data_IF_849504232038
#
_entry.id   IF_849504232038
#
_cell.length_a   1.000
_cell.length_b   1.000
_cell.length_c   1.000
_cell.angle_alpha   90.00
_cell.angle_beta   90.00
_cell.angle_gamma   90.00
#
_symmetry.space_group_name_H-M   'P 1'
#
loop_
_entity.id
_entity.type
_entity.pdbx_description
1 polymer ?
#
# COMPACT_ATOMS: atom_id res chain seq x y z
N UNK A 1 22.09 -4.71 -1.63
CA UNK A 1 21.06 -5.47 -0.72
C UNK A 1 21.53 -5.33 0.73
N UNK A 2 20.26 -4.41 1.43
CA UNK A 2 19.87 -4.29 2.72
C UNK A 2 20.91 -5.28 3.78
N UNK A 3 21.57 -5.61 4.65
CA UNK A 3 21.46 -6.52 5.06
C UNK A 3 21.41 -6.16 7.26
N UNK A 4 21.30 -4.85 7.22
CA UNK A 4 21.33 -4.41 8.85
C UNK A 4 19.96 -3.62 8.91
N UNK A 5 19.38 -3.51 10.13
CA UNK A 5 18.25 -3.12 10.54
C UNK A 5 18.19 -1.37 10.22
N UNK A 6 19.43 -0.65 10.39
CA UNK A 6 19.82 0.89 10.09
C UNK A 6 19.25 1.08 8.24
N UNK A 7 19.98 0.26 7.57
CA UNK A 7 19.61 -0.14 6.16
C UNK A 7 18.32 -0.58 5.55
N UNK A 8 17.74 -1.47 6.10
CA UNK A 8 16.40 -2.46 6.05
C UNK A 8 15.37 -0.87 6.93
N UNK A 9 14.55 -0.72 6.19
CA UNK A 9 13.81 0.80 7.44
C UNK A 9 12.19 -0.42 7.79
N UNK A 10 12.30 -0.31 8.91
CA UNK A 10 11.06 -1.29 9.76
C UNK A 10 9.79 -0.09 10.29
N UNK A 11 8.99 0.10 10.06
CA UNK A 11 8.30 1.29 11.07
C UNK A 11 8.39 0.74 12.19
N UNK A 12 8.34 2.12 12.44
CA UNK A 12 8.31 2.77 13.79
C UNK A 12 7.29 2.98 14.67
N UNK A 13 6.68 3.19 15.67
CA UNK A 13 5.53 4.23 16.40
C UNK A 13 5.09 5.08 15.79
N UNK A 14 6.03 5.82 15.42
CA UNK A 14 5.66 7.24 14.71
C UNK A 14 5.36 6.92 12.81
N UNK A 15 5.38 6.16 12.71
CA UNK A 15 5.09 6.03 11.12
C UNK A 15 3.68 4.83 10.71
N UNK A 16 3.45 4.97 11.76
CA UNK A 16 1.72 3.88 11.86
C UNK A 16 0.88 5.25 12.48
N UNK A 17 -0.21 5.33 12.02
CA UNK A 17 -1.36 6.08 12.78
C UNK A 17 -2.07 5.54 13.64
N UNK A 18 -3.42 6.02 13.59
CA UNK A 18 -4.34 4.97 13.95
C UNK A 18 -5.16 3.81 13.41
N UNK A 19 -5.06 2.74 13.80
CA UNK A 19 -5.80 1.77 13.38
C UNK A 19 -7.13 1.34 13.64
N UNK A 20 -8.20 1.06 12.60
CA UNK A 20 -9.27 0.81 13.00
C UNK A 20 -9.56 -0.30 12.66
N UNK A 21 -10.21 -1.10 13.69
CA UNK A 21 -10.50 -2.53 13.58
C UNK A 21 -12.03 -2.57 13.81
N UNK A 22 -12.62 -3.47 12.57
CA UNK A 22 -14.30 -4.13 12.18
C UNK A 22 -13.95 -5.51 12.31
N UNK A 23 -14.91 -5.65 13.15
CA UNK A 23 -15.48 -7.60 12.58
C UNK A 23 -16.70 -7.41 11.79
N UNK A 24 -16.48 -8.39 11.09
CA UNK A 24 -17.22 -8.90 10.04
C UNK A 24 -17.96 -9.97 10.54
N UNK A 25 -18.71 -10.26 10.42
CA UNK A 25 -20.45 -11.10 11.15
C UNK A 25 -19.88 -12.47 10.24
N UNK A 26 -19.78 -12.74 10.67
CA UNK A 26 -19.50 -14.37 9.68
C UNK A 26 -18.81 -15.29 10.87
N UNK A 27 -19.55 -16.90 10.47
CA UNK A 27 -19.37 -17.44 11.08
C UNK A 27 -18.82 -19.04 10.82
N UNK A 28 -17.72 -20.30 11.13
CA UNK A 28 -16.79 -21.38 10.34
C UNK A 28 -17.46 -22.40 10.91
N UNK A 29 -18.18 -23.11 10.49
CA UNK A 29 -18.99 -24.42 11.08
C UNK A 29 -18.23 -25.07 11.57
N UNK A 30 -17.17 -25.65 10.99
CA UNK A 30 -15.46 -26.33 11.34
C UNK A 30 -14.81 -25.72 12.36
N UNK A 31 -14.88 -24.91 12.56
CA UNK A 31 -13.90 -24.11 13.97
C UNK A 31 -14.29 -23.91 14.93
N UNK A 32 -13.49 -23.71 15.93
CA UNK A 32 -14.09 -23.94 17.31
C UNK A 32 -14.22 -22.63 17.92
N UNK A 33 -16.02 -23.29 17.93
CA UNK A 33 -16.99 -21.75 18.47
C UNK A 33 -17.28 -20.57 17.42
N UNK A 34 -16.88 -21.32 16.16
CA UNK A 34 -16.90 -20.56 14.61
C UNK A 34 -16.03 -19.09 14.44
N UNK A 35 -14.66 -19.94 14.48
CA UNK A 35 -13.24 -19.30 14.58
C UNK A 35 -12.77 -19.37 13.36
N UNK A 36 -12.39 -18.53 12.16
CA UNK A 36 -11.87 -18.34 11.19
C UNK A 36 -10.14 -17.95 12.00
N UNK A 37 -8.89 -18.50 10.78
CA UNK A 37 -7.86 -18.19 11.09
C UNK A 37 -7.39 -16.31 10.10
N UNK A 38 -7.18 -15.31 10.72
CA UNK A 38 -7.19 -13.95 10.43
C UNK A 38 -5.45 -13.37 10.12
N UNK A 39 -4.30 -14.25 10.77
CA UNK A 39 -3.63 -13.98 10.89
C UNK A 39 -2.91 -13.08 9.66
N UNK A 40 -2.54 -13.86 8.42
CA UNK A 40 -2.51 -13.40 7.17
C UNK A 40 -3.09 -12.24 6.40
N UNK A 41 -4.12 -12.39 6.62
CA UNK A 41 -5.29 -11.26 6.14
C UNK A 41 -4.56 -9.59 6.24
N UNK A 42 -4.74 -9.48 7.55
CA UNK A 42 -4.01 -8.21 7.97
C UNK A 42 -2.24 -7.56 7.08
N UNK A 43 -1.74 -8.39 7.03
CA UNK A 43 -0.74 -8.42 6.11
C UNK A 43 -0.62 -8.24 4.64
N UNK A 44 -1.52 -9.18 4.14
CA UNK A 44 -1.38 -9.50 2.69
C UNK A 44 -2.18 -8.35 2.13
N UNK A 45 -3.06 -7.32 2.11
CA UNK A 45 -4.24 -6.31 1.49
C UNK A 45 -3.56 -4.94 1.67
N UNK A 46 -2.47 -4.78 2.76
CA UNK A 46 -2.02 -3.37 2.38
C UNK A 46 -1.36 -3.01 1.79
N UNK A 47 -0.81 -3.40 0.54
CA UNK A 47 -0.12 -3.00 -0.24
C UNK A 47 -1.07 -2.89 -1.38
N UNK A 48 -2.09 -3.21 -1.69
CA UNK A 48 -3.61 -2.84 -3.02
C UNK A 48 -4.19 -1.67 -2.28
N UNK A 49 -4.57 -1.49 -0.91
CA UNK A 49 -5.19 -0.43 -0.06
C UNK A 49 -4.16 0.61 -0.75
N UNK A 50 -3.00 0.74 -0.20
CA UNK A 50 -1.92 1.98 -0.05
C UNK A 50 -2.03 2.29 -1.83
N UNK A 51 -1.79 1.43 -2.49
CA UNK A 51 -1.67 1.64 -4.40
C UNK A 51 -3.13 1.71 -4.66
N UNK A 52 -4.23 1.62 -4.18
CA UNK A 52 -5.28 1.95 -4.68
C UNK A 52 -5.49 3.31 -3.69
N UNK A 53 -5.22 4.28 -3.00
CA UNK A 53 -5.60 5.33 -1.72
C UNK A 53 -4.00 6.40 -2.71
N UNK A 54 -3.08 5.97 -3.57
CA UNK A 54 -2.51 6.55 -4.25
C UNK A 54 -2.68 6.91 -5.50
N UNK A 55 -3.54 6.52 -6.18
CA UNK A 55 -4.16 6.03 -7.29
C UNK A 55 -5.64 7.23 -7.03
N UNK A 56 -6.28 6.92 -6.14
CA UNK A 56 -7.06 7.86 -5.74
C UNK A 56 -6.62 9.38 -5.39
N UNK A 57 -5.69 9.53 -4.58
CA UNK A 57 -5.34 10.69 -4.44
C UNK A 57 -4.24 12.01 -5.48
N UNK A 58 -4.08 10.79 -6.91
CA UNK A 58 -3.13 11.36 -7.62
C UNK A 58 -3.65 11.44 -8.83
N UNK A 59 -4.85 10.23 -9.29
CA UNK A 59 -4.90 10.19 -10.87
C UNK A 59 -3.88 8.78 -11.05
N UNK A 60 -2.80 8.35 -10.32
CA UNK A 60 -1.62 7.96 -11.41
C UNK A 60 -1.99 6.38 -10.57
N UNK A 61 -1.69 5.43 -11.50
CA UNK A 61 -1.55 3.70 -11.40
C UNK A 61 -0.35 3.97 -11.04
N UNK A 62 0.06 3.18 -9.82
CA UNK A 62 1.24 3.01 -9.31
C UNK A 62 1.38 1.48 -8.72
N UNK A 63 2.02 0.76 -9.50
CA UNK A 63 1.33 -1.46 -9.00
C UNK A 63 2.64 -1.98 -8.41
N UNK A 64 4.18 -0.82 -8.83
CA UNK A 64 5.70 -1.80 -8.39
C UNK A 64 5.60 -1.21 -6.95
N UNK A 65 5.48 -2.00 -5.90
CA UNK A 65 5.96 -2.03 -4.36
C UNK A 65 7.18 -2.32 -3.97
N UNK A 66 8.01 -1.75 -3.15
CA UNK A 66 7.69 -0.89 -2.24
C UNK A 66 7.47 0.30 -2.45
N UNK A 67 6.37 1.13 -2.66
CA UNK A 67 6.16 2.60 -2.38
C UNK A 67 7.09 3.49 -2.32
N UNK A 68 8.31 4.00 -2.32
CA UNK A 68 9.34 4.84 -2.10
C UNK A 68 9.14 6.28 -2.57
N UNK A 69 9.23 7.12 -1.38
CA UNK A 69 9.03 8.34 -2.37
C UNK A 69 10.15 8.52 -3.47
N UNK A 70 10.68 8.11 -3.87
CA UNK A 70 11.02 8.35 -4.84
C UNK A 70 10.43 7.95 -6.16
N UNK A 71 10.15 6.56 -5.91
CA UNK A 71 9.18 5.91 -7.24
C UNK A 71 7.70 6.56 -7.48
N UNK A 72 7.09 6.91 -6.35
CA UNK A 72 5.96 8.53 -6.14
C UNK A 72 6.42 9.38 -6.63
N UNK A 73 7.60 9.98 -6.55
CA UNK A 73 7.72 11.43 -6.86
C UNK A 73 7.98 10.61 -8.77
N UNK A 74 8.64 10.34 -9.24
CA UNK A 74 8.83 9.46 -10.33
C UNK A 74 7.60 9.42 -11.51
N UNK A 75 6.67 8.92 -10.39
CA UNK A 75 5.49 8.36 -11.33
C UNK A 75 4.57 9.94 -11.68
N UNK A 76 4.73 10.60 -10.62
CA UNK A 76 3.99 12.17 -10.38
C UNK A 76 4.46 12.91 -11.86
N UNK A 77 5.94 13.00 -11.86
CA UNK A 77 7.07 13.68 -13.16
C UNK A 77 6.32 13.29 -14.18
N UNK A 78 6.26 11.64 -14.33
CA UNK A 78 6.19 11.34 -15.73
C UNK A 78 4.96 10.97 -15.89
N UNK A 79 3.58 11.22 -15.51
CA UNK A 79 2.23 11.98 -15.55
C UNK A 79 2.40 13.86 -15.84
N UNK A 80 2.81 14.20 -14.93
CA UNK A 80 3.10 15.42 -15.66
C UNK A 80 3.63 15.83 -17.26
N UNK A 81 4.59 14.99 -17.53
CA UNK A 81 5.22 15.04 -19.10
C UNK A 81 4.48 14.49 -19.89
N UNK A 82 3.96 13.36 -19.98
CA UNK A 82 2.79 12.92 -20.78
C UNK A 82 1.49 13.98 -20.51
N UNK A 83 1.43 14.40 -20.08
CA UNK A 83 0.09 15.36 -20.43
C UNK A 83 0.56 17.32 -20.63
N UNK A 84 1.54 17.25 -21.13
CA UNK A 84 2.42 18.48 -21.14
C UNK A 84 1.88 18.34 -23.28
N UNK A 85 1.31 18.80 -24.34
CA UNK A 85 1.09 18.84 -25.85
C UNK A 85 2.04 18.91 -26.00
N UNK A 86 2.29 17.59 -26.98
CA UNK A 86 3.33 17.51 -28.03
C UNK A 86 3.59 18.72 -28.66
N UNK A 87 4.45 19.49 -28.88
CA UNK A 87 4.54 20.95 -29.84
C UNK A 87 4.96 20.12 -30.95
N UNK A 88 4.30 20.34 -31.89
CA UNK A 88 4.34 19.23 -33.41
C UNK A 88 5.00 20.53 -34.08
N UNK A 89 6.25 19.86 -34.62
CA UNK A 89 7.02 21.01 -35.09
C UNK A 89 6.59 20.89 -36.91
#
# INVERSE_FOLDING_TARGET
LTNSMNAYPIPSRRDVGEILVEFADSYEPTGPFGAKSIGEIGVDTPPAAIANALRAALGIRISDTPFTPEKVLKAIRSAKEAAQPKEHM
#
